data_IF_221658625229
#
_entry.id   IF_221658625229
#
_cell.length_a   1.000
_cell.length_b   1.000
_cell.length_c   1.000
_cell.angle_alpha   90.00
_cell.angle_beta   90.00
_cell.angle_gamma   90.00
#
_symmetry.space_group_name_H-M   'P 1'
#
loop_
_entity.id
_entity.type
_entity.pdbx_description
1 polymer ?
#
# COMPACT_ATOMS: atom_id res chain seq x y z
N UNK A 1 2.27 31.86 -1.72
CA UNK A 1 2.48 31.77 -3.51
C UNK A 1 2.61 30.61 -4.02
N UNK A 2 1.86 29.25 -4.33
CA UNK A 2 1.93 28.41 -4.82
C UNK A 2 2.84 28.55 -5.81
N UNK A 3 3.94 27.95 -6.28
CA UNK A 3 4.60 28.10 -7.39
C UNK A 3 4.61 26.81 -7.56
N UNK A 4 3.97 26.37 -9.23
CA UNK A 4 3.59 25.48 -9.82
C UNK A 4 2.75 24.00 -9.14
N UNK A 5 1.83 24.72 -9.25
CA UNK A 5 0.74 22.80 -9.26
C UNK A 5 0.67 22.21 -10.79
N UNK A 6 1.49 21.40 -11.00
CA UNK A 6 1.40 20.56 -12.31
C UNK A 6 -0.28 20.65 -13.16
N UNK A 7 -0.17 21.41 -14.45
CA UNK A 7 -1.90 21.18 -14.88
C UNK A 7 -2.30 19.84 -14.69
N UNK A 8 -3.69 19.76 -13.77
CA UNK A 8 -4.06 19.07 -13.52
C UNK A 8 -4.68 18.36 -12.13
N UNK A 9 -3.35 18.73 -11.19
CA UNK A 9 -3.77 18.10 -10.30
C UNK A 9 -3.92 19.35 -9.14
N UNK A 10 -5.07 18.27 -8.27
CA UNK A 10 -6.57 18.76 -7.80
C UNK A 10 -6.01 18.18 -6.44
N UNK A 11 -7.03 18.43 -5.52
CA UNK A 11 -6.76 18.05 -3.95
C UNK A 11 -7.06 16.70 -3.63
N UNK A 12 -7.40 15.97 -4.34
CA UNK A 12 -7.54 14.10 -4.16
C UNK A 12 -6.47 13.60 -5.56
N UNK A 13 -5.82 13.87 -6.14
CA UNK A 13 -5.04 13.26 -7.61
C UNK A 13 -3.85 14.73 -8.08
N UNK A 14 -2.64 14.05 -7.61
CA UNK A 14 -1.34 14.85 -8.20
C UNK A 14 -1.54 13.93 -9.96
N UNK A 15 -0.91 15.32 -10.60
CA UNK A 15 -1.11 14.67 -12.12
C UNK A 15 0.47 15.34 -13.02
N UNK A 16 1.33 14.75 -13.05
CA UNK A 16 2.33 15.18 -13.54
C UNK A 16 3.96 13.85 -12.83
N UNK A 17 4.81 14.75 -12.98
CA UNK A 17 6.54 13.87 -12.83
C UNK A 17 6.22 12.33 -12.73
N UNK A 18 5.69 11.85 -14.25
CA UNK A 18 5.48 10.52 -14.83
C UNK A 18 7.32 10.40 -15.16
N UNK A 19 7.46 9.08 -14.71
CA UNK A 19 8.76 8.34 -15.41
C UNK A 19 9.89 9.26 -14.70
N UNK A 20 9.76 9.97 -13.04
CA UNK A 20 10.73 10.74 -12.49
C UNK A 20 11.71 12.15 -13.39
N UNK A 21 10.49 12.26 -14.56
CA UNK A 21 10.77 13.63 -15.21
C UNK A 21 10.73 15.02 -13.88
N UNK A 22 12.11 15.43 -13.46
CA UNK A 22 12.06 16.46 -12.92
C UNK A 22 13.57 17.47 -13.26
N UNK A 23 13.91 18.32 -12.77
CA UNK A 23 14.80 19.30 -13.26
C UNK A 23 16.30 18.99 -12.73
N UNK A 24 17.29 18.86 -13.27
CA UNK A 24 18.28 18.99 -12.37
C UNK A 24 18.57 19.02 -10.84
N UNK A 25 18.09 20.20 -10.89
CA UNK A 25 18.52 20.85 -9.19
C UNK A 25 17.86 19.84 -8.75
N UNK A 26 16.81 19.51 -8.49
CA UNK A 26 16.02 18.24 -7.42
C UNK A 26 16.37 16.63 -7.77
N UNK A 27 16.78 16.56 -9.26
CA UNK A 27 16.57 14.75 -9.51
C UNK A 27 17.05 14.53 -7.95
N UNK A 28 18.20 14.54 -7.25
CA UNK A 28 19.02 13.38 -5.93
C UNK A 28 17.56 13.30 -5.36
N UNK A 29 16.84 14.33 -4.74
CA UNK A 29 15.91 14.53 -3.58
C UNK A 29 14.54 13.65 -4.56
N UNK A 30 13.99 14.31 -5.57
CA UNK A 30 12.86 13.46 -6.58
C UNK A 30 13.32 11.48 -6.38
N UNK A 31 14.72 11.63 -6.55
CA UNK A 31 14.58 9.72 -6.66
C UNK A 31 15.04 9.17 -5.50
N UNK A 32 15.68 9.88 -4.61
CA UNK A 32 15.79 9.44 -3.27
C UNK A 32 13.64 9.44 -2.91
N UNK A 33 13.62 10.00 -2.64
CA UNK A 33 11.98 10.41 -2.54
C UNK A 33 11.28 9.01 -2.96
N UNK A 34 11.20 8.64 -4.28
CA UNK A 34 10.33 7.95 -5.28
C UNK A 34 11.19 6.46 -4.68
N UNK A 35 12.30 6.22 -4.27
CA UNK A 35 12.58 5.04 -3.60
C UNK A 35 11.69 5.07 -2.22
N UNK A 36 12.17 5.89 -1.70
CA UNK A 36 11.67 5.87 -0.29
C UNK A 36 10.07 5.57 0.27
N UNK A 37 8.99 6.00 -1.38
CA UNK A 37 7.48 6.05 -1.14
C UNK A 37 7.40 4.82 -2.17
N UNK A 38 8.35 4.43 -3.09
CA UNK A 38 8.72 2.71 -3.31
C UNK A 38 8.24 1.63 -2.14
N UNK A 39 8.59 1.68 -1.34
CA UNK A 39 9.07 0.69 -0.42
C UNK A 39 7.55 0.94 0.61
N UNK A 40 7.00 1.71 0.59
CA UNK A 40 5.68 1.89 1.41
C UNK A 40 4.77 1.36 0.63
N UNK A 41 4.68 2.17 -1.03
CA UNK A 41 4.07 1.00 -2.00
C UNK A 41 3.84 -0.41 -1.77
N UNK A 42 5.08 -1.06 -1.79
CA UNK A 42 5.56 -2.32 -1.42
C UNK A 42 4.60 -2.87 -0.40
N UNK A 43 5.20 -1.99 0.90
CA UNK A 43 4.52 -2.63 1.95
C UNK A 43 3.16 -2.77 2.01
N UNK A 44 2.23 -1.49 1.48
CA UNK A 44 0.55 -1.78 1.50
C UNK A 44 0.08 -2.48 1.12
N UNK A 45 1.18 -3.08 -0.26
CA UNK A 45 0.66 -3.90 -1.18
C UNK A 45 0.59 -5.64 -0.89
N UNK A 46 1.98 -5.71 -0.15
CA UNK A 46 2.47 -7.17 0.30
C UNK A 46 1.53 -7.58 1.72
N UNK A 47 0.98 -6.60 2.33
CA UNK A 47 -0.23 -7.17 3.00
C UNK A 47 -1.25 -7.94 2.72
N UNK A 48 -1.91 -7.26 1.62
CA UNK A 48 -2.33 -8.05 0.78
C UNK A 48 -2.24 -9.80 0.82
N UNK A 49 -1.35 -9.82 0.29
CA UNK A 49 -0.43 -11.03 0.03
C UNK A 49 -0.50 -12.19 0.99
N UNK A 50 -0.82 -11.91 2.06
CA UNK A 50 -0.74 -12.45 3.73
C UNK A 50 -2.37 -13.42 3.70
N UNK A 51 -3.55 -12.26 3.49
CA UNK A 51 -4.80 -12.41 3.16
C UNK A 51 -4.99 -13.47 2.09
N UNK A 52 -4.60 -13.30 0.79
CA UNK A 52 -4.84 -14.04 -0.45
C UNK A 52 -4.05 -15.49 -0.43
N UNK A 53 -3.06 -15.77 0.98
CA UNK A 53 -2.25 -16.76 0.62
C UNK A 53 -2.78 -18.39 0.32
N UNK A 54 -2.06 -19.52 -0.24
CA UNK A 54 -2.85 -20.44 -0.44
C UNK A 54 -3.81 -20.93 -1.65
N UNK A 55 -4.55 -19.82 -1.82
CA UNK A 55 -5.54 -19.87 -2.77
C UNK A 55 -6.00 -18.90 -4.00
N UNK A 56 -4.90 -18.19 -3.68
CA UNK A 56 -5.05 -17.25 -4.54
C UNK A 56 -4.27 -17.84 -6.53
N UNK A 57 -4.31 -17.03 -7.36
CA UNK A 57 -3.99 -17.28 -9.07
C UNK A 57 -2.66 -16.17 -9.00
N UNK A 58 -1.76 -16.46 -9.10
CA UNK A 58 -0.48 -16.11 -9.53
C UNK A 58 -0.91 -14.69 -10.15
N UNK A 59 -1.34 -14.88 -11.69
CA UNK A 59 -1.51 -14.11 -12.49
C UNK A 59 -2.80 -13.13 -11.79
N UNK A 60 -3.83 -13.55 -11.78
CA UNK A 60 -4.45 -12.77 -10.80
C UNK A 60 -4.34 -11.66 -9.55
N UNK A 61 -2.95 -12.26 -8.97
CA UNK A 61 -2.05 -11.71 -7.76
C UNK A 61 -1.48 -10.12 -8.34
N UNK A 62 -0.99 -10.52 -9.88
CA UNK A 62 0.35 -9.77 -10.16
C UNK A 62 -0.59 -8.53 -10.76
N UNK A 63 -1.75 -8.84 -11.48
CA UNK A 63 -3.03 -7.65 -11.79
C UNK A 63 -3.37 -7.11 -10.77
N UNK A 64 -3.78 -8.04 -9.42
CA UNK A 64 -4.31 -6.86 -8.32
C UNK A 64 -3.34 -5.92 -7.19
N UNK A 65 -2.06 -7.06 -7.05
CA UNK A 65 -1.09 -5.75 -7.29
C UNK A 65 -0.55 -4.72 -7.76
N UNK A 66 -1.02 -4.63 -9.12
CA UNK A 66 -0.65 -3.39 -10.13
C UNK A 66 -1.42 -2.42 -9.46
N UNK A 67 -3.04 -2.92 -9.41
CA UNK A 67 -4.31 -1.88 -9.14
C UNK A 67 -3.92 -1.53 -7.41
N UNK A 68 -3.54 -2.38 -6.79
CA UNK A 68 -3.64 -1.77 -5.32
C UNK A 68 -2.50 -0.90 -5.20
N UNK A 69 -1.22 -0.70 -5.97
CA UNK A 69 -0.59 0.32 -5.91
C UNK A 69 -0.87 1.51 -6.35
N UNK A 70 -1.85 1.99 -7.58
CA UNK A 70 -2.62 2.84 -7.54
C UNK A 70 -3.39 3.57 -6.96
N UNK A 71 -4.53 1.95 -5.61
CA UNK A 71 -5.02 2.88 -4.78
C UNK A 71 -3.73 2.94 -3.61
N UNK A 72 -2.89 2.32 -3.71
CA UNK A 72 -2.33 3.08 -2.71
C UNK A 72 -1.56 5.02 -2.83
N UNK A 73 -1.67 5.40 -3.66
CA UNK A 73 -1.31 6.59 -4.26
C UNK A 73 -2.39 7.28 -4.31
N UNK A 74 -3.53 7.68 -4.25
CA UNK A 74 -4.17 7.82 -3.80
C UNK A 74 -4.43 8.84 -2.60
N UNK A 75 -4.67 7.47 -1.37
CA UNK A 75 -4.81 8.21 0.42
C UNK A 75 -3.31 9.05 0.69
N UNK A 76 -2.00 7.88 -0.60
CA UNK A 76 -1.03 8.85 -0.05
C UNK A 76 -0.81 10.28 -0.13
N UNK A 77 -1.16 10.92 -1.60
CA UNK A 77 -1.65 12.18 -1.99
C UNK A 77 -2.11 12.74 -0.88
N UNK A 78 -3.31 12.10 -0.53
CA UNK A 78 -3.91 12.73 0.54
C UNK A 78 -3.67 13.43 1.36
N UNK A 79 -2.69 12.41 2.00
CA UNK A 79 -2.43 12.84 3.57
C UNK A 79 -0.65 13.55 3.50
N UNK A 80 -0.08 13.30 2.21
CA UNK A 80 1.37 13.57 2.37
C UNK A 80 1.69 14.27 1.23
N UNK A 81 0.91 14.60 0.20
CA UNK A 81 1.05 15.52 -0.81
C UNK A 81 0.48 16.92 -0.67
N UNK A 82 1.23 18.13 -0.79
CA UNK A 82 0.74 19.37 -0.69
C UNK A 82 0.10 19.62 -0.95
N UNK A 83 -0.50 18.60 -2.31
CA UNK A 83 -1.99 19.23 -2.91
C UNK A 83 -2.99 18.44 -2.22
N UNK A 84 -2.59 17.53 -1.18
CA UNK A 84 -3.86 16.72 -0.88
C UNK A 84 -4.88 17.32 0.32
N UNK A 85 -6.35 17.14 -0.02
CA UNK A 85 -7.00 17.80 0.84
C UNK A 85 -6.84 17.47 2.52
N UNK A 86 -6.54 16.25 2.68
CA UNK A 86 -6.36 15.39 4.47
C UNK A 86 -5.00 16.32 4.64
N UNK A 87 -4.18 16.65 3.88
CA UNK A 87 -2.78 17.52 4.32
C UNK A 87 -3.11 18.72 4.82
N UNK A 88 -3.85 19.52 3.72
CA UNK A 88 -4.69 20.53 4.39
C UNK A 88 -5.84 20.90 5.25
N UNK A 89 -6.19 19.61 5.82
CA UNK A 89 -7.32 19.81 6.85
C UNK A 89 -6.11 19.68 8.17
N UNK A 90 -4.46 19.68 8.17
CA UNK A 90 -3.77 19.56 9.24
C UNK A 90 -3.88 17.67 9.58
N UNK A 91 -4.23 16.95 9.21
CA UNK A 91 -4.04 15.38 9.45
C UNK A 91 -2.67 14.98 9.49
N UNK A 92 -1.92 14.32 10.46
CA UNK A 92 -0.88 14.11 10.56
C UNK A 92 -0.93 12.69 10.57
N UNK A 93 -0.19 12.41 10.04
CA UNK A 93 0.51 10.87 9.78
C UNK A 93 1.87 11.08 9.29
N UNK A 94 2.68 10.38 10.29
CA UNK A 94 3.95 10.41 9.72
C UNK A 94 4.73 8.91 9.10
N UNK A 95 4.12 8.02 9.59
CA UNK A 95 4.61 6.77 9.08
C UNK A 95 3.67 5.55 8.10
N UNK A 96 2.59 6.71 7.85
CA UNK A 96 1.89 5.53 6.71
C UNK A 96 0.49 4.40 7.83
N UNK A 97 0.09 5.06 8.67
CA UNK A 97 -0.38 4.41 9.57
C UNK A 97 -2.58 4.30 8.88
N UNK A 98 -2.32 5.58 8.34
CA UNK A 98 -3.54 5.43 7.25
C UNK A 98 -3.08 4.79 5.81
N UNK A 99 -2.37 5.49 5.15
CA UNK A 99 -2.35 5.24 3.39
C UNK A 99 -1.39 3.78 3.32
N UNK A 100 -0.92 2.86 4.13
CA UNK A 100 -0.11 1.59 4.49
C UNK A 100 -1.08 1.12 4.90
N UNK A 101 -1.10 1.27 6.47
CA UNK A 101 -1.84 -0.09 7.24
C UNK A 101 -3.07 0.00 7.26
N UNK A 102 -4.02 0.93 6.98
CA UNK A 102 -5.74 0.85 6.83
C UNK A 102 -6.05 0.89 5.56
N UNK A 103 -5.04 1.28 4.32
CA UNK A 103 -5.70 0.47 3.09
C UNK A 103 -5.15 -0.61 2.86
N UNK A 104 -3.52 -0.88 2.95
CA UNK A 104 -3.59 -2.30 2.90
C UNK A 104 -4.53 -3.22 3.88
N UNK A 105 -4.63 -3.14 4.82
CA UNK A 105 -5.79 -4.15 5.52
C UNK A 105 -7.37 -4.31 5.66
N UNK A 106 -7.82 -2.93 4.70
CA UNK A 106 -9.26 -2.90 4.23
C UNK A 106 -9.09 -3.79 2.89
N UNK A 107 -8.27 -3.33 2.03
CA UNK A 107 -7.88 -4.23 0.50
C UNK A 107 -7.80 -5.55 0.98
N UNK A 108 -7.05 -6.34 2.11
CA UNK A 108 -6.84 -7.73 2.38
C UNK A 108 -8.37 -8.19 2.73
N UNK A 109 -8.92 -7.00 3.74
CA UNK A 109 -10.39 -7.42 3.99
C UNK A 109 -11.30 -7.99 3.11
N UNK A 110 -11.27 -7.12 1.97
CA UNK A 110 -12.27 -7.13 0.90
C UNK A 110 -11.71 -8.39 -0.29
N UNK A 111 -10.10 -9.03 -0.48
CA UNK A 111 -9.52 -9.34 -1.02
C UNK A 111 -9.89 -11.05 -0.45
N UNK A 112 -9.70 -11.16 0.89
CA UNK A 112 -10.06 -12.45 1.66
C UNK A 112 -11.63 -12.73 1.49
N UNK A 113 -12.80 -11.32 1.36
CA UNK A 113 -14.00 -11.92 1.44
C UNK A 113 -14.44 -12.34 -0.07
N UNK A 114 -13.70 -11.32 -1.49
CA UNK A 114 -13.68 -12.07 -2.42
C UNK A 114 -13.81 -13.66 -2.39
N UNK A 115 -12.41 -14.13 -2.10
CA UNK A 115 -11.58 -15.46 -2.30
C UNK A 115 -12.46 -16.36 -1.90
N UNK A 116 -13.05 -16.19 -0.66
CA UNK A 116 -13.50 -16.93 0.27
C UNK A 116 -12.91 -18.04 1.64
N UNK A 117 -13.12 -18.52 2.17
CA UNK A 117 -12.26 -19.31 2.84
C UNK A 117 -11.75 -20.77 2.17
N UNK A 118 -10.60 -20.48 2.69
CA UNK A 118 -9.65 -22.22 1.95
C UNK A 118 -10.21 -23.57 2.26
N UNK A 119 -10.19 -23.83 1.51
CA UNK A 119 -10.72 -25.32 0.82
C UNK A 119 -10.79 -26.25 2.41
N UNK A 120 -12.14 -26.59 2.99
CA UNK A 120 -11.65 -27.37 4.38
C UNK A 120 -11.72 -26.59 5.42
N UNK A 121 -11.62 -25.35 5.37
CA UNK A 121 -11.02 -24.45 6.26
C UNK A 121 -12.02 -24.38 7.64
N UNK A 122 -13.17 -24.97 7.11
CA UNK A 122 -14.74 -24.98 8.59
C UNK A 122 -15.80 -26.56 8.26
N UNK A 123 -14.86 -27.16 8.13
CA UNK A 123 -15.02 -28.70 7.58
C UNK A 123 -15.48 -29.63 8.95
N UNK A 124 -14.49 -28.90 9.95
CA UNK A 124 -14.30 -29.25 11.43
C UNK A 124 -14.52 -28.10 12.57
N UNK A 125 -15.03 -27.20 12.28
CA UNK A 125 -15.42 -26.06 13.25
C UNK A 125 -14.67 -25.04 12.95
N UNK A 126 -14.65 -23.83 14.04
CA UNK A 126 -14.37 -22.82 13.35
C UNK A 126 -13.12 -22.32 14.35
N UNK A 127 -12.24 -23.65 15.01
CA UNK A 127 -11.38 -23.63 15.80
C UNK A 127 -9.41 -22.95 14.76
N UNK A 128 -8.99 -22.11 15.50
CA UNK A 128 -7.69 -21.75 14.41
C UNK A 128 -6.84 -22.83 13.63
N UNK A 129 -6.30 -22.77 12.88
CA UNK A 129 -5.28 -24.08 12.52
C UNK A 129 -4.68 -23.86 13.26
N UNK A 130 -3.68 -24.81 13.27
CA UNK A 130 -2.25 -24.54 14.16
C UNK A 130 -1.46 -23.83 13.37
N UNK A 131 -0.10 -23.22 13.84
CA UNK A 131 0.33 -22.08 13.46
C UNK A 131 1.60 -23.29 12.20
N UNK A 132 1.70 -22.79 11.02
CA UNK A 132 2.45 -23.12 9.78
C UNK A 132 4.39 -23.63 10.46
N UNK A 133 4.50 -22.75 10.78
CA UNK A 133 6.31 -22.30 11.26
C UNK A 133 6.56 -21.67 12.29
N UNK A 134 6.78 -21.34 13.59
CA UNK A 134 7.12 -20.66 14.47
C UNK A 134 8.17 -19.99 13.89
N UNK A 135 9.07 -20.49 13.66
CA UNK A 135 10.29 -19.83 13.77
C UNK A 135 10.27 -18.83 12.22
N UNK A 136 9.77 -18.88 11.48
CA UNK A 136 9.49 -18.11 10.14
C UNK A 136 8.68 -17.05 10.61
N UNK A 137 7.83 -17.29 11.38
CA UNK A 137 6.93 -15.69 11.96
C UNK A 137 7.59 -14.97 12.97
N UNK A 138 8.82 -15.75 13.37
CA UNK A 138 9.86 -15.22 14.79
C UNK A 138 10.76 -13.98 13.87
N UNK A 139 11.24 -14.99 12.57
CA UNK A 139 12.20 -14.40 12.14
C UNK A 139 11.64 -13.00 11.03
N UNK A 140 10.28 -13.04 10.49
CA UNK A 140 9.35 -12.46 10.20
C UNK A 140 9.53 -10.80 11.19
N UNK A 141 8.82 -11.44 12.13
CA UNK A 141 8.56 -10.04 13.42
C UNK A 141 10.25 -9.55 13.62
N UNK A 142 11.32 -10.14 13.99
CA UNK A 142 12.27 -8.97 13.75
C UNK A 142 13.07 -8.50 12.77
N UNK A 143 12.41 -8.85 11.51
CA UNK A 143 12.76 -7.97 10.01
C UNK A 143 11.63 -6.63 10.12
N UNK A 144 10.79 -7.07 10.46
CA UNK A 144 9.54 -5.94 10.72
C UNK A 144 9.86 -4.49 11.70
N UNK A 145 10.23 -5.53 12.62
CA UNK A 145 10.66 -4.62 13.97
C UNK A 145 11.79 -3.65 13.91
#
# INVERSE_FOLDING_TARGET
>A
MVKNADRGTNGFIAFGKFFLDSDEEEMGVVFATYIFQLSFATTATTIVSGAMAERCNFVAYCIFSFFNTVVFCLPAGWVWGKHGFLNRLLVVDIAGCAPVHLVGGASSLIAALMLKPRQGRYDRGTDPPPMGSPTNALVGMFMLW
#
